data_IF_110406403856
#
_entry.id   IF_110406403856
#
_cell.length_a   1.000
_cell.length_b   1.000
_cell.length_c   1.000
_cell.angle_alpha   90.00
_cell.angle_beta   90.00
_cell.angle_gamma   90.00
#
_symmetry.space_group_name_H-M   'P 1'
#
loop_
_entity.id
_entity.type
_entity.pdbx_description
1 polymer ?
#
# COMPACT_ATOMS: atom_id res chain seq x y z
N UNK A 1 51.92 -0.58 -29.52
CA UNK A 1 50.89 -0.78 -28.14
C UNK A 1 49.61 -0.43 -28.42
N UNK A 2 48.67 -1.55 -29.06
CA UNK A 2 47.63 -1.72 -29.09
C UNK A 2 46.65 -2.05 -28.16
N UNK A 3 45.94 -1.01 -27.62
CA UNK A 3 45.14 -0.91 -26.56
C UNK A 3 44.01 -1.73 -26.58
N UNK A 4 43.95 -3.40 -26.28
CA UNK A 4 42.58 -4.22 -26.18
C UNK A 4 41.61 -3.97 -25.61
N UNK A 5 40.53 -3.40 -25.90
CA UNK A 5 39.44 -2.92 -25.52
C UNK A 5 38.68 -4.04 -25.42
N UNK A 6 38.74 -4.24 -23.58
CA UNK A 6 37.49 -5.72 -23.08
C UNK A 6 36.48 -5.29 -22.83
N UNK A 7 35.54 -6.23 -23.60
CA UNK A 7 34.05 -5.91 -23.87
C UNK A 7 33.85 -6.67 -22.16
N UNK A 8 33.49 -5.49 -21.07
CA UNK A 8 32.52 -5.80 -20.16
C UNK A 8 31.07 -6.27 -20.91
N UNK A 9 30.75 -7.59 -20.63
CA UNK A 9 29.36 -8.58 -21.05
C UNK A 9 28.47 -8.35 -19.54
N UNK A 10 27.62 -7.05 -19.44
CA UNK A 10 26.53 -7.15 -18.65
C UNK A 10 25.61 -8.44 -18.70
N UNK A 11 26.13 -9.26 -17.99
CA UNK A 11 24.56 -9.96 -17.81
C UNK A 11 23.54 -9.81 -17.00
N UNK A 12 22.57 -9.46 -17.55
CA UNK A 12 20.93 -8.71 -17.60
C UNK A 12 20.82 -10.10 -17.16
N UNK A 13 20.78 -10.33 -15.64
CA UNK A 13 20.00 -11.23 -14.96
C UNK A 13 18.92 -10.46 -14.84
N UNK A 14 17.79 -11.48 -15.74
CA UNK A 14 16.38 -11.46 -16.39
C UNK A 14 16.01 -12.77 -15.05
N UNK A 15 15.58 -12.20 -13.55
CA UNK A 15 14.42 -13.17 -12.54
C UNK A 15 13.24 -13.55 -13.58
N UNK A 16 13.45 -14.89 -14.06
CA UNK A 16 12.84 -15.38 -14.86
C UNK A 16 11.83 -16.59 -13.94
N UNK A 17 10.73 -16.21 -14.07
CA UNK A 17 9.64 -17.16 -12.98
C UNK A 17 10.16 -18.60 -13.38
N UNK A 18 9.66 -19.68 -12.92
CA UNK A 18 9.44 -20.77 -13.12
C UNK A 18 8.15 -20.97 -13.63
N UNK A 19 8.66 -21.93 -15.03
CA UNK A 19 7.25 -22.06 -16.17
C UNK A 19 5.75 -21.83 -15.71
N UNK A 20 5.77 -22.56 -13.81
CA UNK A 20 4.61 -22.58 -13.13
C UNK A 20 4.25 -22.10 -12.17
N UNK A 21 5.10 -20.50 -12.37
CA UNK A 21 4.97 -19.59 -10.77
C UNK A 21 3.48 -18.93 -10.90
N UNK A 22 2.72 -18.64 -10.28
CA UNK A 22 1.52 -17.75 -10.04
C UNK A 22 2.01 -16.31 -10.18
N UNK A 23 3.76 -15.68 -10.15
CA UNK A 23 3.95 -14.73 -9.90
C UNK A 23 4.32 -14.37 -11.24
N UNK A 24 4.48 -13.57 -11.96
CA UNK A 24 4.98 -13.01 -12.87
C UNK A 24 5.68 -11.27 -13.13
N UNK A 25 6.51 -10.87 -13.68
CA UNK A 25 7.43 -9.77 -13.52
C UNK A 25 6.39 -8.66 -14.99
N UNK A 26 5.93 -7.52 -13.81
CA UNK A 26 5.66 -6.46 -14.18
C UNK A 26 6.83 -5.16 -15.04
N UNK A 27 6.01 -4.83 -16.08
CA UNK A 27 6.55 -3.66 -16.30
C UNK A 27 7.39 -2.49 -15.11
N UNK A 28 8.78 -2.46 -15.15
CA UNK A 28 9.39 -1.58 -14.03
C UNK A 28 8.86 -0.52 -14.06
N UNK A 29 9.06 0.17 -13.00
CA UNK A 29 8.16 1.68 -12.65
C UNK A 29 9.70 2.40 -13.47
N UNK A 30 9.29 3.97 -13.73
CA UNK A 30 10.55 4.92 -14.31
C UNK A 30 11.38 5.85 -13.48
N UNK A 31 11.39 4.57 -12.06
CA UNK A 31 11.92 4.92 -10.61
C UNK A 31 11.74 4.34 -9.91
N UNK A 32 12.78 4.08 -8.78
CA UNK A 32 12.66 3.45 -7.83
C UNK A 32 12.32 4.01 -6.76
N UNK A 33 10.81 3.59 -6.10
CA UNK A 33 10.43 4.71 -5.09
C UNK A 33 9.86 3.42 -4.01
N UNK A 34 9.89 3.72 -2.61
CA UNK A 34 9.07 3.27 -1.77
C UNK A 34 8.42 4.03 -0.96
N UNK A 35 7.28 3.42 -0.06
CA UNK A 35 5.86 4.18 0.58
C UNK A 35 4.94 4.86 -0.70
N UNK A 36 4.99 4.34 -1.12
CA UNK A 36 4.31 4.68 -2.71
C UNK A 36 3.09 4.40 -2.14
N UNK A 37 1.83 5.16 -2.76
CA UNK A 37 0.44 4.34 -2.61
C UNK A 37 -0.56 4.79 -4.14
N UNK A 38 -1.08 3.25 -3.90
CA UNK A 38 -1.95 3.28 -5.42
C UNK A 38 -3.58 2.71 -5.27
N UNK A 39 -3.70 3.33 -6.37
CA UNK A 39 -5.67 2.97 -6.40
C UNK A 39 -5.56 2.14 -8.15
N UNK A 40 -6.63 1.59 -8.33
CA UNK A 40 -7.06 1.30 -9.61
C UNK A 40 -8.04 2.64 -9.81
N UNK A 41 -7.95 3.43 -11.19
CA UNK A 41 -9.32 3.91 -11.78
C UNK A 41 -9.18 3.40 -13.34
N UNK A 42 -10.89 3.03 -13.32
CA UNK A 42 -11.28 2.37 -14.76
C UNK A 42 -9.25 1.02 -15.25
N UNK A 43 -8.80 1.78 -16.30
CA UNK A 43 -7.63 0.60 -16.38
C UNK A 43 -6.58 1.01 -16.28
N UNK A 44 -6.29 2.13 -15.12
CA UNK A 44 -5.06 2.83 -14.94
C UNK A 44 -4.68 2.49 -13.55
N UNK A 45 -3.79 2.05 -13.05
CA UNK A 45 -3.17 2.30 -11.84
C UNK A 45 -2.78 3.50 -11.54
N UNK A 46 -3.23 4.54 -11.00
CA UNK A 46 -2.34 5.50 -10.49
C UNK A 46 -1.14 5.27 -8.67
N UNK A 47 -0.56 6.08 -8.85
CA UNK A 47 0.44 5.51 -8.13
C UNK A 47 0.97 7.28 -7.35
N UNK A 48 0.82 7.63 -6.36
CA UNK A 48 1.08 8.57 -5.71
C UNK A 48 2.47 8.43 -4.85
N UNK A 49 3.08 9.44 -4.56
CA UNK A 49 4.12 9.72 -3.73
C UNK A 49 5.13 8.71 -3.10
N UNK A 50 5.34 8.39 -2.59
CA UNK A 50 6.63 7.56 -2.24
C UNK A 50 8.03 8.49 -1.99
N UNK A 51 9.02 7.58 -1.91
CA UNK A 51 10.67 8.36 -1.63
C UNK A 51 11.48 7.95 -2.71
N UNK A 52 12.56 8.36 -3.24
CA UNK A 52 13.18 8.16 -4.02
C UNK A 52 14.45 7.96 -3.47
N UNK A 53 15.85 7.88 -3.92
CA UNK A 53 16.95 8.35 -4.02
C UNK A 53 17.53 9.56 -4.74
N UNK A 54 16.69 9.99 -5.75
CA UNK A 54 17.32 11.03 -6.34
C UNK A 54 15.67 11.74 -6.20
N UNK A 55 16.87 12.99 -5.69
CA UNK A 55 16.01 14.47 -5.06
C UNK A 55 15.16 14.87 -6.68
N UNK A 56 13.92 15.86 -6.14
CA UNK A 56 13.01 15.78 -6.57
C UNK A 56 11.77 15.36 -6.81
N UNK A 57 12.06 13.75 -6.17
CA UNK A 57 10.56 12.88 -5.81
C UNK A 57 9.13 13.29 -4.95
N UNK A 58 8.22 13.86 -5.47
CA UNK A 58 7.39 12.64 -5.83
C UNK A 58 6.72 13.48 -7.64
N UNK A 59 7.17 12.16 -8.80
CA UNK A 59 6.68 12.20 -9.66
C UNK A 59 5.48 11.15 -9.40
N UNK A 60 4.44 11.40 -9.62
CA UNK A 60 3.29 10.81 -9.42
C UNK A 60 2.93 10.03 -10.97
N UNK A 61 2.70 9.19 -11.05
CA UNK A 61 2.36 8.42 -12.44
C UNK A 61 1.15 7.45 -12.20
N UNK A 62 0.83 7.38 -13.73
CA UNK A 62 -0.51 6.54 -13.77
C UNK A 62 0.08 4.71 -14.94
N UNK A 63 0.45 3.88 -14.51
CA UNK A 63 0.02 3.10 -15.19
C UNK A 63 -0.74 2.66 -16.12
N UNK A 64 -1.04 2.56 -17.34
CA UNK A 64 -1.97 2.36 -18.31
C UNK A 64 -2.08 0.64 -18.33
N UNK A 65 -2.37 -0.50 -17.69
CA UNK A 65 -2.93 -1.82 -17.61
C UNK A 65 -3.02 -1.93 -19.33
N UNK A 66 -3.56 -1.34 -19.97
CA UNK A 66 -4.10 -1.98 -21.11
C UNK A 66 -2.64 -1.88 -22.04
N UNK A 67 -2.37 -0.61 -22.09
CA UNK A 67 -1.47 -0.27 -23.03
C UNK A 67 0.42 -0.75 -22.81
N UNK A 68 0.22 -1.04 -21.26
CA UNK A 68 1.19 -1.89 -20.84
C UNK A 68 2.21 -0.62 -20.30
N UNK A 69 2.09 0.71 -19.94
CA UNK A 69 2.94 1.76 -20.16
C UNK A 69 2.30 2.47 -18.63
N UNK A 70 4.02 3.08 -18.59
CA UNK A 70 3.69 4.21 -17.17
C UNK A 70 3.97 5.43 -17.62
N UNK A 71 2.97 6.77 -17.66
CA UNK A 71 2.87 7.45 -17.86
C UNK A 71 3.38 9.03 -16.42
N UNK A 72 3.79 10.04 -16.62
CA UNK A 72 3.77 10.80 -16.05
C UNK A 72 2.49 11.58 -15.22
N UNK A 73 2.19 11.99 -13.88
CA UNK A 73 1.06 12.96 -13.83
C UNK A 73 0.99 13.89 -13.02
N UNK A 74 -0.04 14.80 -13.36
CA UNK A 74 0.26 16.32 -12.42
C UNK A 74 0.93 15.99 -10.97
N UNK A 75 1.96 17.13 -10.68
CA UNK A 75 2.57 16.93 -9.44
C UNK A 75 1.31 17.00 -8.19
N UNK A 76 1.65 16.66 -7.27
CA UNK A 76 0.57 16.86 -6.30
C UNK A 76 1.09 18.37 -5.39
N UNK A 77 0.23 19.06 -5.53
CA UNK A 77 0.64 20.30 -5.53
C UNK A 77 1.24 20.40 -3.36
N UNK A 78 1.39 19.58 -2.52
CA UNK A 78 1.87 19.25 -1.69
C UNK A 78 2.51 17.76 -1.12
N UNK A 79 3.99 17.75 -0.81
CA UNK A 79 4.66 16.29 -0.42
C UNK A 79 4.24 15.69 0.59
N UNK A 80 3.41 14.82 0.60
CA UNK A 80 2.63 14.39 1.64
C UNK A 80 3.93 12.72 1.96
N UNK A 81 3.89 12.24 3.51
CA UNK A 81 4.39 11.46 2.97
C UNK A 81 3.80 10.41 4.04
N UNK A 82 3.36 9.23 4.03
CA UNK A 82 2.85 8.87 4.75
C UNK A 82 1.14 8.64 4.34
N UNK A 83 0.73 9.52 3.32
CA UNK A 83 -0.89 9.55 3.22
C UNK A 83 -0.97 8.10 2.29
N UNK A 84 -2.56 8.36 2.14
CA UNK A 84 -3.07 7.31 1.87
C UNK A 84 -3.91 7.97 0.07
N UNK A 85 -3.96 6.68 -0.47
CA UNK A 85 -5.09 7.15 -2.21
C UNK A 85 -6.14 5.85 -1.63
N UNK A 86 -7.77 6.41 -2.15
CA UNK A 86 -9.03 5.33 -2.97
C UNK A 86 -9.56 6.00 -4.18
N UNK A 87 -9.71 5.16 -5.02
CA UNK A 87 -10.62 5.80 -5.87
C UNK A 87 -12.53 6.07 -5.33
N UNK A 88 -12.58 7.24 -6.03
CA UNK A 88 -14.10 7.71 -5.65
C UNK A 88 -14.56 7.85 -6.50
N UNK A 89 -15.03 6.66 -8.03
CA UNK A 89 -15.32 6.51 -8.64
C UNK A 89 -14.01 6.95 -10.31
N UNK A 90 -14.68 7.94 -10.77
CA UNK A 90 -13.29 8.66 -11.89
C UNK A 90 -12.24 9.38 -10.99
N UNK A 91 -12.15 9.49 -9.90
CA UNK A 91 -11.03 10.23 -9.26
C UNK A 91 -10.36 9.52 -8.08
N UNK A 92 -9.09 9.97 -8.01
CA UNK A 92 -8.48 8.95 -6.62
C UNK A 92 -8.71 10.21 -5.68
N UNK A 93 -9.00 9.77 -4.07
CA UNK A 93 -8.94 10.56 -2.90
C UNK A 93 -7.72 10.57 -2.33
N UNK A 94 -6.77 11.30 -1.97
CA UNK A 94 -5.83 11.31 -1.49
C UNK A 94 -6.07 12.30 0.35
N UNK A 95 -5.89 11.50 1.29
CA UNK A 95 -6.29 12.07 2.43
C UNK A 95 -5.07 12.39 3.75
N UNK A 96 -4.72 12.84 4.49
CA UNK A 96 -3.61 13.04 5.48
C UNK A 96 -2.10 12.73 4.95
N UNK A 97 -1.42 12.40 5.92
CA UNK A 97 -0.01 12.55 6.04
C UNK A 97 0.96 13.39 6.27
N UNK A 98 1.92 13.59 6.37
CA UNK A 98 2.92 14.26 7.06
C UNK A 98 3.64 15.01 6.00
N UNK A 99 3.48 16.39 5.77
CA UNK A 99 3.87 17.87 5.33
C UNK A 99 5.51 18.35 5.56
N UNK A 100 6.19 17.44 6.07
CA UNK A 100 7.23 17.81 6.73
C UNK A 100 7.15 18.82 7.97
N UNK A 101 6.34 19.46 8.52
CA UNK A 101 5.95 20.43 9.65
C UNK A 101 4.72 19.32 10.28
N UNK A 102 3.88 19.24 10.12
CA UNK A 102 2.67 18.33 11.05
C UNK A 102 2.02 16.95 10.24
N UNK A 103 1.62 16.85 11.48
CA UNK A 103 0.39 15.25 10.69
C UNK A 103 -0.52 16.15 10.20
N UNK A 104 -1.18 15.91 9.09
CA UNK A 104 -2.43 17.14 8.77
C UNK A 104 -3.80 16.45 8.23
N UNK A 105 -4.32 16.68 8.21
CA UNK A 105 -6.15 15.91 7.96
C UNK A 105 -6.36 16.75 6.62
N UNK A 106 -5.81 17.09 5.97
CA UNK A 106 -6.20 17.47 4.36
C UNK A 106 -6.29 16.80 3.38
N UNK A 107 -7.32 16.59 2.52
CA UNK A 107 -7.55 16.29 1.22
C UNK A 107 -7.73 16.44 0.09
N UNK A 108 -6.95 15.73 -0.87
CA UNK A 108 -7.01 15.94 -2.44
C UNK A 108 -7.45 15.50 -3.28
N UNK A 109 -8.50 15.42 -4.34
CA UNK A 109 -9.15 14.82 -5.00
C UNK A 109 -8.42 15.00 -6.55
N UNK A 110 -7.73 13.42 -7.28
CA UNK A 110 -7.25 13.80 -8.86
C UNK A 110 -7.90 13.42 -9.82
N UNK A 111 -8.37 14.10 -10.59
CA UNK A 111 -9.16 13.55 -11.90
C UNK A 111 -8.38 13.33 -12.65
N UNK A 112 -8.56 12.27 -12.92
CA UNK A 112 -7.84 11.45 -13.78
C UNK A 112 -8.16 11.86 -15.55
N UNK A 113 -9.36 12.34 -15.88
CA UNK A 113 -9.70 12.85 -17.29
C UNK A 113 -8.85 14.12 -17.45
N UNK A 114 -9.36 15.48 -16.06
CA UNK A 114 -8.97 16.41 -16.29
C UNK A 114 -7.39 16.51 -16.28
N UNK A 115 -6.43 15.65 -15.70
CA UNK A 115 -4.88 15.45 -14.77
C UNK A 115 -4.70 16.24 -13.61
N UNK A 116 -5.92 17.13 -12.93
CA UNK A 116 -5.92 17.94 -12.21
C UNK A 116 -5.68 17.56 -10.58
N UNK A 117 -5.61 18.70 -9.46
CA UNK A 117 -5.79 18.24 -8.15
C UNK A 117 -6.35 19.11 -8.23
N UNK A 118 -7.63 19.30 -7.20
CA UNK A 118 -8.62 19.58 -6.28
C UNK A 118 -8.52 19.37 -4.97
N UNK A 119 -8.28 20.49 -4.04
CA UNK A 119 -8.44 20.31 -2.89
C UNK A 119 -10.13 20.21 -2.30
N UNK A 120 -10.13 19.11 -1.46
CA UNK A 120 -11.51 19.26 -0.69
C UNK A 120 -11.79 19.00 0.55
N UNK A 121 -13.10 18.37 0.97
CA UNK A 121 -13.16 18.58 2.63
C UNK A 121 -12.11 17.78 2.88
N UNK A 122 -11.29 18.23 4.44
CA UNK A 122 -10.57 17.78 5.22
C UNK A 122 -11.13 16.29 5.94
N UNK A 123 -10.11 15.54 6.53
CA UNK A 123 -10.53 14.73 7.47
C UNK A 123 -11.02 15.28 9.06
N UNK A 124 -11.49 14.82 9.80
CA UNK A 124 -11.69 15.24 11.25
C UNK A 124 -10.62 15.14 11.95
N UNK A 125 -10.14 14.14 12.12
CA UNK A 125 -8.81 13.82 12.48
C UNK A 125 -7.52 13.83 11.95
N UNK A 126 -6.63 15.19 12.39
CA UNK A 126 -5.06 14.37 11.49
C UNK A 126 -4.48 13.01 11.63
N UNK A 127 -3.65 12.61 10.55
CA UNK A 127 -3.42 11.12 10.16
C UNK A 127 -2.18 11.05 9.70
N UNK A 128 -1.21 10.43 9.89
CA UNK A 128 -0.57 9.89 8.73
C UNK A 128 0.29 8.06 8.98
N UNK A 129 0.27 7.12 8.40
CA UNK A 129 0.31 6.33 7.91
C UNK A 129 -0.50 5.56 8.47
N UNK A 130 -1.57 5.81 8.33
CA UNK A 130 -3.38 5.13 9.03
C UNK A 130 -3.61 4.28 7.30
N UNK A 131 -4.59 3.71 7.40
CA UNK A 131 -4.87 2.98 6.73
C UNK A 131 -6.49 3.57 5.90
N UNK A 132 -6.54 3.65 4.51
CA UNK A 132 -7.70 4.20 4.57
C UNK A 132 -8.30 3.47 2.91
N UNK A 133 -9.43 3.16 2.91
CA UNK A 133 -10.20 1.92 2.27
C UNK A 133 -11.79 2.32 2.27
N UNK A 134 -12.11 2.07 0.87
CA UNK A 134 -13.51 2.08 0.08
C UNK A 134 -14.09 0.82 0.24
N UNK A 135 -15.46 0.96 1.02
CA UNK A 135 -16.23 -0.45 0.87
C UNK A 135 -17.65 0.67 0.08
N UNK A 136 -17.82 -0.23 -0.83
CA UNK A 136 -19.24 0.19 -1.47
C UNK A 136 -19.17 2.27 -1.47
N UNK A 137 -20.16 2.92 -1.30
CA UNK A 137 -20.13 4.27 -0.91
C UNK A 137 -19.40 4.86 0.71
N UNK A 138 -18.70 4.26 1.07
CA UNK A 138 -18.25 4.81 2.07
C UNK A 138 -16.76 4.71 2.17
N UNK A 139 -15.96 5.20 2.47
CA UNK A 139 -14.32 5.33 2.67
C UNK A 139 -14.51 5.12 4.02
N UNK A 140 -13.24 4.32 4.62
CA UNK A 140 -13.15 4.12 5.86
C UNK A 140 -11.65 4.37 6.13
N UNK A 141 -11.06 5.31 7.02
CA UNK A 141 -9.96 5.70 7.62
C UNK A 141 -9.32 5.24 9.05
N UNK A 142 -8.43 4.04 9.05
CA UNK A 142 -8.29 3.73 10.45
C UNK A 142 -6.61 3.69 10.85
N UNK A 143 -6.22 3.59 12.19
CA UNK A 143 -4.93 3.54 12.51
C UNK A 143 -4.15 4.96 12.24
N UNK A 144 -2.71 4.59 12.29
CA UNK A 144 -1.98 5.31 12.00
C UNK A 144 -1.56 6.23 12.59
N UNK A 145 -0.73 7.08 12.68
CA UNK A 145 -0.11 8.14 14.07
C UNK A 145 -1.04 9.33 13.83
N UNK A 146 -1.00 10.27 15.03
CA UNK A 146 -1.83 11.55 14.99
C UNK A 146 -3.11 11.43 16.06
N UNK A 147 -4.11 12.42 15.68
CA UNK A 147 -5.39 12.84 16.42
C UNK A 147 -6.09 11.43 16.68
N UNK A 148 -6.38 10.88 17.99
CA UNK A 148 -7.21 9.79 18.63
C UNK A 148 -6.97 8.40 17.93
N UNK A 149 -5.52 7.76 17.27
CA UNK A 149 -5.68 6.86 16.61
C UNK A 149 -6.62 5.75 16.43
N UNK A 150 -7.21 5.48 17.63
CA UNK A 150 -8.17 4.33 17.87
C UNK A 150 -9.22 4.74 17.10
N UNK A 151 -9.75 6.01 16.56
CA UNK A 151 -11.00 6.50 16.18
C UNK A 151 -10.91 6.03 14.50
N UNK A 152 -11.66 5.16 14.48
CA UNK A 152 -12.83 5.24 12.60
C UNK A 152 -13.46 6.22 12.26
N UNK A 153 -12.75 7.36 11.08
CA UNK A 153 -13.18 7.91 10.28
C UNK A 153 -13.59 7.55 9.15
N UNK A 154 -15.28 7.98 8.78
CA UNK A 154 -15.63 7.40 7.80
C UNK A 154 -16.56 8.49 6.46
N UNK A 155 -16.10 9.11 5.42
CA UNK A 155 -16.38 9.34 4.66
C UNK A 155 -17.67 9.07 3.54
N UNK A 156 -18.55 9.74 3.88
CA UNK A 156 -19.68 9.05 2.84
C UNK A 156 -19.42 9.94 0.96
N UNK A 157 -19.43 8.73 0.76
CA UNK A 157 -18.67 9.79 -1.14
C UNK A 157 -20.16 10.75 -1.83
N UNK A 158 -21.11 9.88 -1.74
CA UNK A 158 -22.66 10.25 -2.29
C UNK A 158 -23.08 11.63 -1.73
N UNK A 159 -22.95 11.78 -0.42
CA UNK A 159 -23.30 12.84 1.00
C UNK A 159 -22.12 13.61 0.91
N UNK A 160 -20.69 13.72 0.25
CA UNK A 160 -19.27 14.10 0.49
C UNK A 160 -19.55 14.49 1.77
N UNK A 161 -19.50 13.82 3.10
CA UNK A 161 -19.40 14.11 4.24
C UNK A 161 -18.93 13.29 5.27
N UNK A 162 -17.85 13.36 5.94
CA UNK A 162 -17.25 12.87 6.79
C UNK A 162 -17.91 13.09 8.52
N UNK A 163 -17.60 11.43 8.87
CA UNK A 163 -18.50 11.37 10.16
C UNK A 163 -17.27 10.75 11.30
N UNK A 164 -17.04 11.04 12.45
CA UNK A 164 -16.47 10.09 13.06
C UNK A 164 -16.84 8.99 13.72
N UNK A 165 -16.74 7.51 13.99
CA UNK A 165 -17.46 6.33 14.22
C UNK A 165 -17.45 6.19 15.85
N UNK A 166 -17.99 5.42 16.32
CA UNK A 166 -17.84 5.26 17.90
C UNK A 166 -16.92 3.91 18.10
N UNK A 167 -17.29 3.02 16.94
CA UNK A 167 -16.22 1.70 16.89
C UNK A 167 -14.78 1.85 17.02
N UNK A 168 -14.40 2.05 18.11
CA UNK A 168 -12.60 2.27 17.91
C UNK A 168 -11.99 0.92 17.41
N UNK A 169 -10.67 0.89 16.71
CA UNK A 169 -9.97 0.12 16.65
C UNK A 169 -9.09 -0.57 17.68
N UNK A 170 -9.49 -1.47 17.82
CA UNK A 170 -9.06 -2.20 19.09
C UNK A 170 -7.73 -2.37 19.81
N UNK A 171 -7.30 -2.84 18.50
CA UNK A 171 -5.50 -2.63 18.38
C UNK A 171 -4.79 -1.43 17.98
N UNK A 172 -4.56 -0.29 18.43
CA UNK A 172 -4.05 0.62 17.38
C UNK A 172 -2.71 0.71 17.48
N UNK A 173 -2.96 0.84 15.84
CA UNK A 173 -1.47 0.20 14.79
C UNK A 173 -1.20 1.12 13.86
N UNK A 174 -0.11 1.47 13.71
CA UNK A 174 0.10 2.50 12.40
C UNK A 174 0.71 1.00 11.26
N UNK A 175 1.32 1.97 9.83
CA UNK A 175 1.95 0.50 8.75
C UNK A 175 1.26 -0.75 8.84
N UNK A 176 0.04 -0.60 8.73
CA UNK A 176 -1.26 -2.11 8.73
C UNK A 176 -1.35 -2.06 7.21
N UNK A 177 -1.01 -3.78 6.74
CA UNK A 177 -1.50 -4.23 5.51
C UNK A 177 -3.27 -4.15 5.70
N UNK A 178 -4.19 -3.46 4.94
CA UNK A 178 -5.11 -3.26 5.33
C UNK A 178 -6.29 -3.72 3.49
N UNK A 179 -7.19 -4.28 3.50
CA UNK A 179 -7.93 -4.49 2.54
C UNK A 179 -9.19 -4.93 2.88
N UNK A 180 -10.34 -5.33 1.56
CA UNK A 180 -11.19 -5.20 1.87
C UNK A 180 -10.98 -6.93 1.93
N UNK A 181 -12.20 -7.71 2.67
CA UNK A 181 -12.07 -9.28 2.73
C UNK A 181 -13.49 -9.75 3.41
N UNK A 182 -14.00 -10.53 2.39
CA UNK A 182 -16.21 -10.86 2.37
C UNK A 182 -16.61 -9.21 2.83
N UNK A 183 -16.86 -8.41 2.48
CA UNK A 183 -16.92 -7.18 2.65
C UNK A 183 -16.94 -6.67 3.65
N UNK A 184 -16.12 -6.93 4.65
CA UNK A 184 -15.60 -6.32 5.84
C UNK A 184 -14.17 -5.53 5.30
N UNK A 185 -13.76 -5.25 6.73
CA UNK A 185 -12.23 -4.53 6.55
C UNK A 185 -11.56 -4.99 7.34
N UNK A 186 -10.51 -5.76 6.37
CA UNK A 186 -9.41 -6.43 7.97
C UNK A 186 -8.66 -5.91 7.86
N UNK A 187 -7.41 -5.89 9.13
CA UNK A 187 -6.51 -4.85 8.99
C UNK A 187 -5.36 -5.95 9.94
N UNK A 188 -4.13 -6.48 9.13
CA UNK A 188 -3.49 -7.44 8.86
C UNK A 188 -1.60 -6.70 9.93
N UNK A 189 -1.24 -7.47 11.06
CA UNK A 189 -0.23 -7.13 11.43
C UNK A 189 0.05 -5.17 11.79
N UNK A 190 1.61 -4.50 11.55
CA UNK A 190 1.67 -3.75 11.81
C UNK A 190 2.83 -3.34 12.92
N UNK A 191 2.34 -2.16 13.26
CA UNK A 191 3.10 -1.49 14.51
C UNK A 191 2.25 -0.91 15.76
N UNK A 192 2.37 -1.42 16.86
CA UNK A 192 1.36 -0.86 17.77
C UNK A 192 1.98 0.36 18.72
N UNK A 193 1.21 1.27 18.37
CA UNK A 193 1.28 2.55 19.03
C UNK A 193 1.75 2.75 20.16
N UNK A 194 1.49 2.13 21.14
CA UNK A 194 1.78 2.15 22.73
C UNK A 194 3.07 1.68 22.84
N UNK A 195 3.34 0.82 22.44
CA UNK A 195 5.09 -0.09 22.47
C UNK A 195 5.94 -0.20 21.07
N UNK A 196 5.36 0.24 20.39
CA UNK A 196 6.33 0.14 18.92
C UNK A 196 6.72 -1.16 18.41
N UNK A 197 5.77 -1.98 18.89
CA UNK A 197 6.37 -3.53 18.73
C UNK A 197 5.68 -3.81 17.26
N UNK A 198 5.64 -4.43 16.64
CA UNK A 198 5.88 -5.23 15.13
C UNK A 198 4.50 -5.89 15.89
N UNK A 199 3.51 -6.27 15.08
CA UNK A 199 2.73 -7.41 15.62
C UNK A 199 2.19 -8.17 14.70
N UNK A 200 1.58 -9.64 14.71
CA UNK A 200 0.51 -10.44 14.18
C UNK A 200 -0.49 -10.58 14.33
N UNK A 201 -1.35 -9.31 14.78
CA UNK A 201 -2.64 -9.21 15.25
C UNK A 201 -3.34 -9.24 14.04
N UNK A 202 -4.65 -9.81 13.91
CA UNK A 202 -5.74 -9.94 12.49
C UNK A 202 -6.60 -9.52 13.15
N UNK A 203 -7.20 -8.37 12.16
CA UNK A 203 -8.88 -7.89 13.27
C UNK A 203 -9.47 -7.47 12.15
N UNK A 204 -11.02 -7.45 12.08
CA UNK A 204 -12.46 -7.49 10.99
C UNK A 204 -13.04 -6.61 11.67
N UNK A 205 -13.36 -5.09 10.62
CA UNK A 205 -14.27 -4.74 11.48
C UNK A 205 -15.93 -4.98 10.26
N UNK A 206 -16.61 -5.72 10.25
CA UNK A 206 -17.57 -5.57 9.32
C UNK A 206 -18.58 -4.15 10.14
N UNK A 207 -19.01 -3.81 8.96
CA UNK A 207 -19.70 -2.10 8.42
C UNK A 207 -20.68 -2.68 9.03
N UNK A 208 -21.56 -3.28 8.60
CA UNK A 208 -22.81 -3.56 9.06
C UNK A 208 -23.61 -3.84 10.26
N UNK A 209 -22.74 -4.95 10.78
CA UNK A 209 -22.54 -5.06 12.51
C UNK A 209 -22.05 -4.35 12.81
N UNK A 210 -21.16 -3.36 12.70
CA UNK A 210 -20.63 -2.60 13.50
C UNK A 210 -19.56 -2.76 14.41
N UNK A 211 -18.96 -4.05 14.34
CA UNK A 211 -18.56 -4.39 15.57
C UNK A 211 -17.02 -5.15 14.62
N UNK A 212 -16.03 -5.32 15.65
CA UNK A 212 -14.40 -6.33 15.56
C UNK A 212 -14.45 -6.87 15.99
N UNK A 213 -13.78 -7.85 15.01
CA UNK A 213 -13.20 -9.43 15.71
C UNK A 213 -12.11 -9.50 15.28
N UNK A 214 -11.36 -10.30 16.02
CA UNK A 214 -10.17 -10.78 15.93
C UNK A 214 -10.27 -12.43 15.01
N UNK A 215 -9.55 -12.65 14.10
CA UNK A 215 -8.88 -13.64 13.39
C UNK A 215 -7.74 -14.19 13.91
N UNK A 216 -7.45 -15.63 14.09
CA UNK A 216 -6.42 -16.22 13.58
C UNK A 216 -5.28 -15.22 13.14
N UNK A 217 -4.09 -15.07 14.37
CA UNK A 217 -3.04 -14.12 14.16
C UNK A 217 -2.22 -14.62 12.79
N UNK A 218 -1.17 -14.21 11.95
CA UNK A 218 -0.49 -14.21 11.12
C UNK A 218 0.07 -15.09 11.71
N UNK A 219 1.12 -16.26 10.72
CA UNK A 219 2.05 -16.82 11.26
C UNK A 219 3.59 -16.10 11.33
N UNK A 220 3.65 -14.65 11.23
CA UNK A 220 5.01 -14.11 11.27
C UNK A 220 4.37 -12.48 11.48
N UNK A 221 4.80 -11.83 12.83
CA UNK A 221 4.89 -10.30 13.13
C UNK A 221 5.54 -9.73 12.06
N UNK A 222 4.56 -8.74 10.92
CA UNK A 222 4.90 -7.99 9.92
C UNK A 222 4.69 -6.38 9.93
N UNK A 223 5.27 -5.42 9.70
CA UNK A 223 4.78 -4.62 9.15
C UNK A 223 4.97 -3.68 8.02
N UNK A 224 4.24 -2.66 7.35
CA UNK A 224 4.24 -2.30 6.14
C UNK A 224 4.00 -3.55 4.85
N UNK A 225 3.59 -4.62 5.11
CA UNK A 225 2.85 -5.71 4.09
C UNK A 225 2.46 -5.15 3.35
N UNK A 226 1.57 -6.16 2.35
CA UNK A 226 0.76 -5.80 1.50
C UNK A 226 -0.70 -6.53 1.75
N UNK A 227 -1.95 -6.39 1.53
CA UNK A 227 -2.84 -7.65 1.58
C UNK A 227 -3.65 -7.27 0.35
N UNK A 228 -4.73 -7.91 -0.13
CA UNK A 228 -5.32 -8.38 -0.83
C UNK A 228 -6.59 -9.65 -0.49
N UNK A 229 -7.64 -9.33 -1.31
CA UNK A 229 -8.48 -10.26 -0.87
C UNK A 229 -8.68 -10.97 -2.64
N UNK A 230 -8.42 -12.44 -2.75
CA UNK A 230 -8.37 -12.84 -4.02
C UNK A 230 -9.29 -13.98 -3.93
N UNK A 231 -9.92 -14.30 -4.65
CA UNK A 231 -11.36 -15.69 -4.93
C UNK A 231 -11.60 -15.85 -3.32
N UNK A 232 -11.88 -14.80 -2.87
CA UNK A 232 -12.41 -14.84 -1.21
C UNK A 232 -11.45 -15.58 0.02
N UNK A 233 -10.21 -15.55 -0.49
CA UNK A 233 -8.91 -15.53 0.46
C UNK A 233 -8.25 -14.29 0.35
N UNK A 234 -7.66 -14.23 2.23
CA UNK A 234 -6.59 -12.52 2.35
C UNK A 234 -5.41 -13.19 1.92
N UNK A 235 -4.72 -12.69 0.61
CA UNK A 235 -3.30 -12.68 0.47
C UNK A 235 -2.51 -11.58 1.70
N UNK A 236 -1.31 -11.87 1.74
CA UNK A 236 -0.66 -11.07 2.86
C UNK A 236 0.90 -11.14 2.60
N UNK A 237 1.35 -10.31 1.80
CA UNK A 237 2.99 -10.26 1.36
C UNK A 237 4.01 -9.45 2.09
N UNK A 238 5.10 -9.92 2.21
CA UNK A 238 6.36 -8.94 2.46
C UNK A 238 6.31 -8.56 3.47
N UNK A 239 7.05 -7.36 3.27
CA UNK A 239 6.65 -6.16 4.63
C UNK A 239 8.08 -6.75 5.62
N UNK A 240 8.25 -5.89 6.94
CA UNK A 240 9.55 -5.87 7.64
C UNK A 240 8.89 -6.06 9.29
N UNK A 241 10.29 -6.69 9.81
CA UNK A 241 10.61 -6.60 11.38
C UNK A 241 11.57 -5.60 11.89
N UNK A 242 11.61 -4.63 12.57
CA UNK A 242 12.71 -4.16 13.49
C UNK A 242 13.65 -5.18 14.36
N UNK A 243 13.20 -6.35 14.67
CA UNK A 243 14.00 -6.56 15.70
C UNK A 243 13.12 -8.49 15.99
N UNK A 244 14.38 -9.48 14.93
CA UNK A 244 15.20 -9.35 14.44
C UNK A 244 15.31 -8.08 12.98
N UNK A 245 15.96 -7.18 12.72
CA UNK A 245 16.02 -6.05 11.49
C UNK A 245 16.09 -7.17 10.01
N UNK A 246 14.58 -7.13 9.40
CA UNK A 246 14.50 -8.36 8.07
C UNK A 246 13.60 -7.35 6.96
N UNK A 247 13.66 -7.80 6.06
CA UNK A 247 12.43 -7.75 4.97
C UNK A 247 12.38 -9.24 4.47
N UNK A 248 10.87 -9.86 4.58
CA UNK A 248 10.64 -10.42 3.98
C UNK A 248 9.79 -10.74 2.59
N UNK A 249 9.79 -11.74 1.81
CA UNK A 249 8.61 -12.20 0.64
C UNK A 249 7.48 -13.23 0.58
N UNK A 250 7.36 -13.71 2.29
CA UNK A 250 6.97 -15.25 2.46
C UNK A 250 5.44 -14.22 2.00
N UNK A 251 4.61 -14.89 1.39
CA UNK A 251 3.22 -15.34 1.05
C UNK A 251 2.40 -16.33 1.50
N UNK A 252 1.76 -15.54 2.52
CA UNK A 252 0.44 -16.20 3.38
C UNK A 252 -0.78 -15.58 2.62
N UNK A 253 -1.88 -16.93 2.69
CA UNK A 253 -3.68 -16.99 2.77
C UNK A 253 -3.93 -17.52 3.70
N UNK A 254 -4.74 -16.95 3.95
CA UNK A 254 -6.18 -16.87 4.84
C UNK A 254 -7.50 -17.51 4.35
N UNK A 255 -8.00 -19.08 4.99
CA UNK A 255 -9.00 -19.01 4.52
C UNK A 255 -9.09 -20.57 5.49
N UNK A 256 -11.00 -21.01 5.15
CA UNK A 256 -11.23 -21.47 6.19
C UNK A 256 -10.61 -21.75 8.05
N UNK A 257 -10.51 -20.36 8.65
CA UNK A 257 -9.92 -19.71 9.82
C UNK A 257 -8.26 -20.52 9.95
N UNK A 258 -7.50 -20.72 8.69
CA UNK A 258 -6.26 -21.07 9.16
C UNK A 258 -5.38 -20.48 7.82
N UNK A 259 -4.09 -20.12 8.51
CA UNK A 259 -2.81 -19.62 7.49
C UNK A 259 -1.97 -20.74 6.54
N UNK A 260 -1.95 -20.22 5.58
CA UNK A 260 -0.80 -21.41 4.84
C UNK A 260 -0.16 -20.69 3.86
N UNK A 261 1.08 -20.90 4.09
CA UNK A 261 2.06 -20.48 2.86
C UNK A 261 2.19 -20.72 1.42
N UNK A 262 2.47 -19.68 0.58
CA UNK A 262 2.88 -19.66 -0.67
C UNK A 262 3.97 -19.75 -1.31
N UNK A 263 4.16 -19.83 -2.60
CA UNK A 263 5.21 -19.67 -3.11
C UNK A 263 5.45 -17.77 -2.99
N UNK A 264 6.49 -17.75 -2.18
CA UNK A 264 6.93 -16.20 -1.64
C UNK A 264 6.71 -15.27 -2.99
N UNK A 265 7.02 -14.12 -2.62
CA UNK A 265 7.31 -12.77 -3.96
C UNK A 265 8.36 -13.46 -4.34
N UNK A 266 9.18 -12.98 -5.43
CA UNK A 266 10.21 -13.09 -6.02
C UNK A 266 11.59 -11.65 -5.07
N UNK A 267 11.07 -10.69 -4.68
CA UNK A 267 11.90 -9.78 -4.50
C UNK A 267 11.22 -9.58 -3.03
N UNK A 268 11.91 -9.60 -1.59
CA UNK A 268 11.67 -9.49 -0.15
C UNK A 268 11.47 -7.65 -0.44
N UNK A 269 10.23 -7.17 0.32
CA UNK A 269 9.98 -5.98 0.42
C UNK A 269 9.20 -5.73 1.18
N UNK A 270 9.36 -4.48 1.37
CA UNK A 270 8.20 -3.90 2.69
C UNK A 270 7.85 -2.35 1.95
N UNK A 271 6.50 -1.42 2.17
CA UNK A 271 6.29 -0.10 1.99
C UNK A 271 6.09 0.19 0.80
N UNK A 272 5.16 -1.09 0.10
CA UNK A 272 4.66 -1.32 -1.30
C UNK A 272 3.91 -0.75 -1.83
N UNK A 273 3.41 -0.27 -2.85
CA UNK A 273 2.08 -0.01 -3.09
C UNK A 273 1.74 -1.27 -4.07
N UNK A 274 0.36 -1.64 -3.70
CA UNK A 274 -0.69 -3.13 -3.77
C UNK A 274 -2.20 -2.36 -4.45
N UNK A 275 -2.10 -3.31 -5.22
CA UNK A 275 -3.53 -3.10 -5.97
C UNK A 275 -4.01 -4.49 -6.95
N UNK A 276 -5.40 -4.83 -6.35
CA UNK A 276 -6.03 -5.46 -7.38
C UNK A 276 -6.82 -5.24 -7.76
N UNK A 277 -6.79 -5.20 -9.16
CA UNK A 277 -7.90 -5.02 -10.00
C UNK A 277 -9.14 -5.68 -10.84
N UNK A 278 -9.09 -7.03 -9.66
CA UNK A 278 -10.23 -8.04 -10.39
C UNK A 278 -9.62 -9.08 -10.62
N UNK A 279 -8.62 -8.82 -11.35
CA UNK A 279 -7.96 -10.01 -12.21
C UNK A 279 -6.31 -10.32 -11.57
N UNK A 280 -5.63 -9.41 -11.27
CA UNK A 280 -4.14 -9.46 -11.15
C UNK A 280 -4.42 -8.26 -9.71
N UNK A 281 -3.17 -9.13 -8.91
CA UNK A 281 -2.84 -8.03 -8.08
C UNK A 281 -1.59 -7.44 -8.24
N UNK A 282 -1.16 -6.57 -8.42
CA UNK A 282 -0.05 -5.49 -8.31
C UNK A 282 0.77 -5.23 -7.09
N UNK A 283 2.02 -5.52 -7.42
CA UNK A 283 2.98 -5.12 -6.24
C UNK A 283 3.71 -4.49 -6.68
N UNK A 284 4.21 -3.21 -6.34
CA UNK A 284 4.75 -2.16 -7.08
C UNK A 284 5.80 -1.69 -5.92
N UNK A 285 6.86 -0.81 -6.34
CA UNK A 285 8.19 -0.63 -5.91
C UNK A 285 7.90 -1.26 -3.65
N UNK A 286 8.39 -0.07 -3.03
CA UNK A 286 9.08 -0.78 -1.95
C UNK A 286 10.45 -0.59 -1.86
N UNK A 287 10.76 -1.16 -0.60
CA UNK A 287 12.41 -1.02 -0.39
C UNK A 287 12.62 -2.51 0.01
N UNK A 288 13.86 -2.46 0.02
CA UNK A 288 14.60 -4.28 0.22
C UNK A 288 15.07 -3.92 1.02
N UNK A 289 15.89 -3.18 1.66
CA UNK A 289 16.55 -3.15 3.05
C UNK A 289 15.79 -2.45 4.41
N UNK A 290 15.86 -2.81 5.29
CA UNK A 290 15.25 -2.41 6.40
C UNK A 290 15.90 -1.17 7.15
N UNK A 291 15.17 -1.27 7.93
CA UNK A 291 15.81 0.20 9.06
C UNK A 291 16.66 1.37 8.11
N UNK A 292 18.21 1.92 8.44
CA UNK A 292 18.56 3.24 8.09
C UNK A 292 18.81 2.95 6.48
N UNK A 293 18.75 1.73 6.21
CA UNK A 293 19.23 1.18 4.78
C UNK A 293 18.28 1.26 3.70
N UNK A 294 16.71 1.54 4.34
CA UNK A 294 15.30 1.67 3.44
C UNK A 294 15.20 2.95 2.45
N UNK A 295 15.88 3.77 2.89
CA UNK A 295 16.41 5.07 2.19
C UNK A 295 17.57 4.95 0.86
N UNK A 296 18.04 4.06 1.33
CA UNK A 296 18.84 3.56 0.24
C UNK A 296 18.98 2.33 -0.91
N UNK A 297 17.47 1.34 0.12
CA UNK A 297 16.95 0.35 -0.85
C UNK A 297 15.17 0.66 -1.56
N UNK A 298 15.01 1.98 -2.05
CA UNK A 298 14.36 1.55 -2.37
C UNK A 298 14.16 0.91 -4.14
N UNK A 299 12.76 0.07 -4.95
CA UNK A 299 13.37 -0.39 -6.49
C UNK A 299 11.79 0.09 -6.73
N UNK A 300 12.17 -0.46 -8.22
CA UNK A 300 11.23 0.41 -9.03
C UNK A 300 10.47 -1.21 -9.77
N UNK A 301 11.24 -2.53 -9.12
CA UNK A 301 9.91 -3.85 -9.65
C UNK A 301 8.42 -3.75 -9.42
N UNK A 302 8.29 -4.42 -10.17
CA UNK A 302 6.37 -4.68 -10.33
C UNK A 302 6.76 -5.89 -10.74
N UNK A 303 5.53 -6.93 -9.52
CA UNK A 303 5.66 -8.23 -9.56
C UNK A 303 3.88 -8.21 -9.76
N UNK A 304 3.55 -9.33 -10.25
CA UNK A 304 1.75 -9.47 -10.50
C UNK A 304 1.93 -10.74 -9.89
N UNK A 305 0.87 -11.04 -9.14
CA UNK A 305 0.36 -12.50 -9.15
C UNK A 305 -1.08 -12.69 -9.85
N UNK A 306 -1.13 -14.17 -10.20
CA UNK A 306 -2.39 -13.92 -11.04
C UNK A 306 -2.81 -15.25 -10.46
N UNK A 307 -4.52 -15.36 -10.70
CA UNK A 307 -5.10 -16.46 -9.94
C UNK A 307 -4.84 -17.97 -11.05
#
# INVERSE_FOLDING_TARGET
MVIGLRYLIFLLLISSFPANSKWEDGIPMPQAKSGTVATVIDNNIILIGGKSIVEGSPVSEIFDIKGNIWRPISIMPKKLIGTRIVNIGDKGLVCGGFNNQKITNECWTYDVLLSLWVRTDSMPLARAEHSMIRINNKIYVLGGVGEEPERLMIYNISKKRWSISKYNLPTVRYSMATTKFNDSIVTVGGVQVSSNNVTSVVEVFDPEKKKWTRLKDLPQKIASASATEINSKLHVVGGKTFSPLKTYDNHYIYFNNDWSEREPMPTPRHDMASVNNGKKWYIIGGAISPGIFSIFSPTDVVEIYSQ
#
